data_IF_925533423001
#
_entry.id   IF_925533423001
#
_cell.length_a   1.000
_cell.length_b   1.000
_cell.length_c   1.000
_cell.angle_alpha   90.00
_cell.angle_beta   90.00
_cell.angle_gamma   90.00
#
_symmetry.space_group_name_H-M   'P 1'
#
loop_
_entity.id
_entity.type
_entity.pdbx_description
1 polymer ?
#
# COMPACT_ATOMS: atom_id res chain seq x y z
N UNK A 1 -15.06 10.48 25.57
CA UNK A 1 -15.36 11.77 26.60
C UNK A 1 -13.88 12.30 26.55
N UNK A 2 -12.66 11.61 26.79
CA UNK A 2 -11.58 12.88 26.58
C UNK A 2 -10.92 12.73 25.25
N UNK A 3 -11.02 12.04 23.75
CA UNK A 3 -11.12 12.87 23.23
C UNK A 3 -10.90 14.20 22.17
N UNK A 4 -12.58 14.62 23.73
CA UNK A 4 -13.07 16.05 22.73
C UNK A 4 -11.53 16.72 23.15
N UNK A 5 -10.86 16.74 23.99
CA UNK A 5 -10.03 17.65 24.79
C UNK A 5 -8.62 18.34 23.98
N UNK A 6 -8.36 17.51 23.21
CA UNK A 6 -7.41 17.90 22.33
C UNK A 6 -7.25 18.54 20.86
N UNK A 7 -8.43 19.07 20.73
CA UNK A 7 -8.92 19.75 19.26
C UNK A 7 -8.47 19.14 17.95
N UNK A 8 -7.88 17.96 17.81
CA UNK A 8 -7.82 17.35 16.95
C UNK A 8 -9.10 16.80 16.04
N UNK A 9 -10.01 16.61 16.58
CA UNK A 9 -11.49 16.48 16.21
C UNK A 9 -12.12 17.67 15.46
N UNK A 10 -11.31 18.64 15.61
CA UNK A 10 -11.96 20.08 14.91
C UNK A 10 -10.42 20.46 14.15
N UNK A 11 -9.91 19.51 13.64
CA UNK A 11 -8.93 20.02 12.82
C UNK A 11 -9.89 20.23 11.39
N UNK A 12 -9.11 22.18 11.11
CA UNK A 12 -10.17 22.66 9.79
C UNK A 12 -10.03 21.22 8.84
N UNK A 13 -11.31 21.18 8.05
CA UNK A 13 -10.96 20.19 6.54
C UNK A 13 -9.79 20.58 5.76
N UNK A 14 -9.44 22.14 5.72
CA UNK A 14 -8.17 22.55 4.57
C UNK A 14 -6.67 21.70 5.33
N UNK A 15 -6.64 21.42 7.21
CA UNK A 15 -5.00 20.99 7.28
C UNK A 15 -5.55 19.47 7.13
N UNK A 16 -6.58 19.05 6.52
CA UNK A 16 -6.25 17.31 6.73
C UNK A 16 -5.98 17.41 5.15
N UNK A 17 -6.70 18.41 4.13
CA UNK A 17 -6.12 18.14 2.91
C UNK A 17 -4.73 18.50 2.82
N UNK A 18 -4.12 19.58 3.45
CA UNK A 18 -2.64 19.47 3.48
C UNK A 18 -1.97 18.29 3.96
N UNK A 19 -2.28 17.66 5.10
CA UNK A 19 -1.48 16.83 5.00
C UNK A 19 -1.77 15.64 4.06
N UNK A 20 -2.82 15.51 3.46
CA UNK A 20 -2.68 14.44 2.44
C UNK A 20 -2.14 14.88 1.33
N UNK A 21 -2.27 16.50 0.29
CA UNK A 21 -1.12 16.96 -0.07
C UNK A 21 0.74 16.35 0.25
N UNK A 22 0.86 16.85 1.43
CA UNK A 22 2.41 16.52 1.84
C UNK A 22 2.07 14.87 1.77
N UNK A 23 1.87 14.02 1.71
CA UNK A 23 2.01 12.56 2.09
C UNK A 23 2.35 12.03 0.59
N UNK A 24 1.23 12.71 -0.93
CA UNK A 24 1.45 12.91 -1.78
C UNK A 24 2.68 13.19 -2.16
N UNK A 25 3.07 14.42 -2.12
CA UNK A 25 4.39 14.86 -2.41
C UNK A 25 5.46 13.74 -1.98
N UNK A 26 5.48 13.56 -0.69
CA UNK A 26 6.58 12.49 -0.37
C UNK A 26 6.82 11.11 -0.66
N UNK A 27 5.61 10.57 -1.45
CA UNK A 27 5.02 9.26 -1.78
C UNK A 27 5.92 9.72 -3.45
N UNK A 28 5.60 10.70 -4.15
CA UNK A 28 5.93 11.25 -5.50
C UNK A 28 7.78 11.15 -5.68
N UNK A 29 8.29 11.69 -4.29
CA UNK A 29 9.90 12.10 -4.10
C UNK A 29 10.64 10.61 -3.81
N UNK A 30 9.94 9.91 -2.97
CA UNK A 30 10.37 8.70 -2.68
C UNK A 30 10.35 7.32 -4.27
N UNK A 31 9.19 7.53 -4.92
CA UNK A 31 9.37 6.92 -5.67
C UNK A 31 10.68 7.21 -6.87
N UNK A 32 10.72 8.82 -7.10
CA UNK A 32 12.06 9.08 -7.57
C UNK A 32 12.95 8.51 -7.30
N UNK A 33 13.42 8.61 -5.96
CA UNK A 33 14.74 8.81 -5.92
C UNK A 33 15.14 7.23 -5.57
N UNK A 34 14.05 5.84 -5.30
CA UNK A 34 14.06 5.08 -5.37
C UNK A 34 14.51 4.19 -6.81
N UNK A 35 14.01 4.60 -8.08
CA UNK A 35 14.59 4.26 -9.26
C UNK A 35 15.41 5.37 -9.66
N UNK A 36 16.33 6.31 -9.26
CA UNK A 36 17.60 6.89 -9.37
C UNK A 36 18.45 6.10 -8.49
N UNK A 37 19.42 5.59 -9.77
CA UNK A 37 20.15 4.59 -9.38
C UNK A 37 21.72 5.34 -8.95
N UNK A 38 21.65 6.74 -9.14
CA UNK A 38 22.95 7.82 -8.26
C UNK A 38 23.61 7.38 -6.78
N UNK A 39 24.35 6.23 -6.82
CA UNK A 39 24.87 6.14 -5.38
C UNK A 39 25.31 7.58 -4.54
N UNK A 40 25.61 8.52 -5.02
CA UNK A 40 25.68 9.85 -4.18
C UNK A 40 24.46 10.36 -3.00
N UNK A 41 23.46 9.93 -3.44
CA UNK A 41 22.42 9.96 -3.03
C UNK A 41 21.70 8.98 -2.00
N UNK A 42 22.41 8.13 -1.55
CA UNK A 42 22.50 7.26 -0.47
C UNK A 42 22.12 7.35 0.56
N UNK A 43 22.47 8.45 1.18
CA UNK A 43 22.51 9.46 2.63
C UNK A 43 20.71 9.55 2.71
N UNK A 44 20.39 11.00 1.80
CA UNK A 44 19.03 11.31 1.30
C UNK A 44 17.83 10.15 1.12
N UNK A 45 18.59 9.14 0.48
CA UNK A 45 17.76 7.93 0.32
C UNK A 45 17.31 7.37 1.41
N UNK A 46 18.13 7.30 2.33
CA UNK A 46 18.22 6.32 4.12
C UNK A 46 17.07 7.50 4.62
N UNK A 47 17.22 8.94 4.87
CA UNK A 47 16.57 9.52 5.53
C UNK A 47 15.07 9.87 4.98
N UNK A 48 14.55 9.79 3.52
CA UNK A 48 13.54 9.68 2.94
C UNK A 48 13.01 8.31 3.17
N UNK A 49 13.61 7.13 3.94
CA UNK A 49 12.72 5.71 4.56
C UNK A 49 11.97 6.04 5.54
N UNK A 50 12.37 6.90 6.10
CA UNK A 50 11.86 7.25 7.91
C UNK A 50 10.51 7.64 8.15
N UNK A 51 10.54 8.36 7.48
CA UNK A 51 9.33 8.93 6.83
C UNK A 51 8.02 8.86 6.05
N UNK A 52 8.34 8.12 5.35
CA UNK A 52 7.56 6.92 4.30
C UNK A 52 7.05 6.18 5.15
N UNK A 53 7.81 5.38 6.18
CA UNK A 53 7.00 4.50 6.74
C UNK A 53 6.07 5.34 7.72
N UNK A 54 6.24 6.05 8.21
CA UNK A 54 5.60 6.99 9.63
C UNK A 54 4.16 7.44 9.32
N UNK A 55 4.64 8.18 8.06
CA UNK A 55 2.92 9.16 7.54
C UNK A 55 2.31 8.26 7.25
N UNK A 56 2.13 7.38 6.72
CA UNK A 56 0.43 6.33 6.65
C UNK A 56 0.29 5.89 7.77
N UNK A 57 1.10 5.61 8.54
CA UNK A 57 0.68 5.31 9.87
C UNK A 57 -0.14 6.14 10.98
N UNK A 58 0.78 7.14 11.00
CA UNK A 58 0.27 8.66 11.11
C UNK A 58 -1.45 8.94 10.59
N UNK A 59 -1.37 8.78 9.45
CA UNK A 59 -2.91 9.37 8.39
C UNK A 59 -3.78 8.09 9.30
N UNK A 60 -3.69 7.18 9.03
CA UNK A 60 -4.60 5.60 9.65
C UNK A 60 -4.53 6.08 10.90
N UNK A 61 -3.87 6.53 12.13
CA UNK A 61 -4.23 6.81 13.07
C UNK A 61 -5.23 7.92 13.75
N UNK A 62 -4.75 9.23 12.24
CA UNK A 62 -6.20 10.13 12.75
C UNK A 62 -7.63 9.98 12.60
N UNK A 63 -7.13 9.04 10.89
CA UNK A 63 -8.59 8.38 10.71
C UNK A 63 -9.22 7.65 11.72
N UNK A 64 -8.35 6.95 12.71
CA UNK A 64 -9.27 5.69 13.52
C UNK A 64 -9.90 6.86 14.50
N UNK A 65 -8.83 7.49 15.01
CA UNK A 65 -9.51 8.96 16.37
C UNK A 65 -10.89 9.73 15.74
N UNK A 66 -11.23 9.49 14.53
CA UNK A 66 -12.30 10.98 14.41
C UNK A 66 -13.72 10.04 14.39
N UNK A 67 -14.13 8.76 14.02
CA UNK A 67 -14.66 7.65 14.32
C UNK A 67 -13.97 6.18 14.38
N UNK A 68 -13.55 5.86 15.85
CA UNK A 68 -13.24 4.47 15.84
C UNK A 68 -14.14 3.29 15.37
N UNK A 69 -15.46 3.67 16.01
CA UNK A 69 -16.58 2.69 15.74
C UNK A 69 -16.86 2.47 13.96
N UNK A 70 -16.94 3.59 13.29
CA UNK A 70 -17.15 3.06 11.90
C UNK A 70 -15.86 2.57 11.21
N UNK A 71 -15.09 3.83 11.67
CA UNK A 71 -13.15 3.82 10.84
C UNK A 71 -12.56 2.42 11.20
N UNK A 72 -12.90 1.55 12.01
CA UNK A 72 -12.41 0.57 12.05
C UNK A 72 -12.98 -0.74 11.12
N UNK A 73 -13.77 -0.93 11.05
CA UNK A 73 -14.33 -1.96 9.73
C UNK A 73 -13.56 -1.44 8.68
N UNK A 74 -14.02 0.10 8.09
CA UNK A 74 -13.17 0.28 6.48
C UNK A 74 -11.72 -0.21 6.54
N UNK A 75 -10.85 -0.15 7.71
CA UNK A 75 -9.85 -0.06 7.38
C UNK A 75 -9.45 -1.96 7.96
N UNK A 76 -10.38 -2.62 8.55
CA UNK A 76 -10.12 -4.17 8.16
C UNK A 76 -10.77 -4.68 6.85
N UNK A 77 -11.52 -4.25 6.16
CA UNK A 77 -11.75 -4.34 5.22
C UNK A 77 -10.64 -3.97 4.19
N UNK A 78 -10.16 -2.69 4.19
CA UNK A 78 -9.10 -2.41 3.41
C UNK A 78 -7.82 -3.51 3.43
N UNK A 79 -7.85 -3.90 4.55
CA UNK A 79 -6.36 -4.99 5.24
C UNK A 79 -6.89 -6.38 4.79
N UNK A 80 -7.98 -6.67 4.42
CA UNK A 80 -8.72 -8.05 3.89
C UNK A 80 -8.20 -7.98 2.35
N UNK A 81 -8.95 -6.90 1.88
CA UNK A 81 -8.72 -6.90 0.33
C UNK A 81 -7.14 -7.10 -0.07
N UNK A 82 -6.21 -6.23 0.48
CA UNK A 82 -5.09 -6.63 0.41
C UNK A 82 -4.45 -7.41 0.42
N UNK A 83 -4.83 -8.40 1.33
CA UNK A 83 -4.17 -9.55 2.08
C UNK A 83 -4.54 -10.77 1.02
N UNK A 84 -6.29 -10.36 0.76
CA UNK A 84 -6.84 -11.55 -0.61
C UNK A 84 -5.48 -11.21 -1.99
N UNK A 85 -5.42 -9.67 -2.34
CA UNK A 85 -4.43 -9.84 -3.10
C UNK A 85 -3.63 -10.59 -3.43
N UNK A 86 -2.83 -10.33 -1.86
CA UNK A 86 -1.07 -11.49 -2.21
C UNK A 86 -1.44 -12.66 -2.40
N UNK A 87 -2.42 -13.09 -1.47
CA UNK A 87 -2.96 -14.79 -1.34
C UNK A 87 -3.57 -15.07 -2.73
N UNK A 88 -4.34 -14.19 -3.52
CA UNK A 88 -4.42 -15.25 -4.76
C UNK A 88 -3.73 -14.65 -6.02
N UNK A 89 -2.86 -13.61 -5.77
CA UNK A 89 -1.71 -13.73 -6.62
C UNK A 89 -0.70 -14.47 -6.35
N UNK A 90 -0.20 -15.01 -5.26
CA UNK A 90 0.11 -16.31 -4.94
C UNK A 90 -0.18 -17.85 -5.75
N UNK A 91 -1.30 -17.69 -5.38
CA UNK A 91 -1.73 -19.16 -5.93
C UNK A 91 -2.21 -19.26 -7.17
N UNK A 92 -2.63 -18.43 -8.10
CA UNK A 92 -2.96 -18.35 -9.63
C UNK A 92 -1.19 -17.90 -10.58
N UNK A 93 -0.11 -17.09 -9.76
CA UNK A 93 0.73 -17.07 -10.23
C UNK A 93 1.35 -18.52 -9.68
N UNK A 94 1.41 -19.44 -9.11
CA UNK A 94 1.97 -20.75 -8.99
C UNK A 94 1.48 -21.51 -9.59
N UNK A 95 -0.15 -21.44 -10.07
CA UNK A 95 -0.64 -22.78 -10.41
C UNK A 95 -1.01 -22.43 -12.20
N UNK A 96 -0.55 -20.97 -12.81
CA UNK A 96 -1.10 -20.33 -14.04
C UNK A 96 0.52 -19.58 -14.80
N UNK A 97 1.00 -19.00 -13.54
CA UNK A 97 1.93 -18.24 -14.05
C UNK A 97 3.00 -18.77 -15.18
N UNK A 98 2.82 -18.08 -16.12
CA UNK A 98 4.05 -18.05 -17.28
C UNK A 98 4.70 -17.10 -17.35
N UNK A 99 4.03 -15.66 -17.85
CA UNK A 99 4.74 -14.44 -17.72
C UNK A 99 5.24 -13.87 -16.61
N UNK A 100 6.95 -13.77 -16.89
CA UNK A 100 7.36 -12.97 -15.63
C UNK A 100 7.31 -11.91 -15.94
N UNK A 101 6.41 -11.14 -14.67
CA UNK A 101 6.41 -9.63 -14.40
C UNK A 101 7.07 -8.61 -14.49
N UNK A 102 8.42 -9.22 -13.97
CA UNK A 102 10.06 -8.32 -13.70
C UNK A 102 11.26 -9.20 -13.39
N UNK A 103 11.43 -9.47 -14.98
CA UNK A 103 12.64 -10.75 -14.73
C UNK A 103 14.05 -10.36 -14.04
N UNK A 104 14.45 -8.87 -14.01
CA UNK A 104 15.16 -8.08 -13.47
C UNK A 104 15.38 -7.71 -12.10
N UNK A 105 13.97 -7.79 -11.28
CA UNK A 105 14.12 -7.10 -9.85
C UNK A 105 13.00 -8.57 -9.16
N UNK A 106 12.52 -9.35 -9.84
CA UNK A 106 11.42 -10.60 -8.99
C UNK A 106 11.08 -11.55 -10.67
N UNK A 107 11.87 -12.39 -10.76
CA UNK A 107 11.77 -13.63 -12.22
C UNK A 107 10.50 -14.16 -10.94
N UNK A 108 9.56 -14.39 -10.04
CA UNK A 108 9.22 -15.12 -9.12
C UNK A 108 7.44 -14.67 -9.47
N UNK A 109 7.33 -13.13 -9.83
CA UNK A 109 6.42 -13.08 -9.88
C UNK A 109 5.59 -12.82 -11.35
N UNK A 110 4.86 -13.01 -12.22
CA UNK A 110 3.86 -13.17 -13.13
C UNK A 110 2.74 -12.75 -13.31
N UNK A 111 2.39 -11.84 -14.69
CA UNK A 111 1.19 -11.08 -15.19
C UNK A 111 -0.11 -11.93 -14.30
N UNK A 112 0.20 -12.75 -15.06
CA UNK A 112 -1.13 -14.01 -14.51
C UNK A 112 -1.64 -13.72 -12.85
N UNK A 113 -0.47 -14.16 -11.95
CA UNK A 113 -0.54 -14.00 -10.76
C UNK A 113 -1.09 -12.58 -10.03
N UNK A 114 -0.10 -11.65 -10.96
CA UNK A 114 -0.91 -10.43 -10.37
C UNK A 114 -2.66 -10.14 -10.88
N UNK A 115 -3.00 -10.29 -12.08
CA UNK A 115 -4.18 -10.17 -12.15
C UNK A 115 -5.21 -11.75 -11.38
N UNK A 116 -4.31 -12.77 -11.19
CA UNK A 116 -5.16 -13.23 -9.60
C UNK A 116 -5.41 -12.06 -8.84
N UNK A 117 -4.25 -11.77 -8.38
CA UNK A 117 -4.59 -10.58 -7.04
C UNK A 117 -5.85 -9.59 -7.17
N UNK A 118 -5.97 -9.10 -8.44
CA UNK A 118 -7.05 -8.18 -9.04
C UNK A 118 -7.89 -8.66 -8.68
N UNK A 119 -8.50 -9.79 -9.33
CA UNK A 119 -9.83 -10.90 -8.74
C UNK A 119 -9.92 -10.85 -6.91
N UNK A 120 -8.54 -11.53 -6.74
CA UNK A 120 -8.89 -11.84 -5.08
C UNK A 120 -9.80 -10.59 -4.71
N UNK A 121 -8.71 -9.69 -4.67
CA UNK A 121 -9.45 -7.92 -4.36
C UNK A 121 -10.66 -7.89 -4.41
N UNK A 122 -11.05 -8.02 -5.67
CA UNK A 122 -12.66 -7.56 -6.15
C UNK A 122 -13.68 -8.49 -5.23
N UNK A 123 -12.91 -10.07 -5.41
CA UNK A 123 -13.96 -11.10 -4.78
C UNK A 123 -13.92 -10.66 -3.23
N UNK A 124 -13.19 -10.02 -2.40
CA UNK A 124 -13.25 -10.18 -1.05
C UNK A 124 -13.61 -8.03 -0.69
N UNK A 125 -13.66 -7.94 -1.78
CA UNK A 125 -14.29 -6.43 -1.38
C UNK A 125 -15.89 -6.53 -1.63
N UNK A 126 -16.36 -7.60 -2.40
CA UNK A 126 -18.02 -7.81 -2.96
C UNK A 126 -18.09 -8.81 -1.69
N UNK A 127 -17.70 -9.53 -1.31
CA UNK A 127 -17.58 -10.21 -0.16
C UNK A 127 -17.75 -9.38 1.38
N UNK A 128 -17.29 -8.54 1.60
CA UNK A 128 -17.01 -7.79 2.85
C UNK A 128 -18.37 -6.84 3.00
N UNK A 129 -18.17 -6.43 1.61
CA UNK A 129 -19.36 -5.17 1.24
C UNK A 129 -21.03 -6.08 1.81
N UNK A 130 -21.12 -7.50 1.19
CA UNK A 130 -22.27 -7.97 1.84
C UNK A 130 -22.54 -8.65 3.31
N UNK A 131 -21.42 -9.21 3.47
CA UNK A 131 -21.72 -9.31 4.95
C UNK A 131 -20.75 -8.91 6.14
N UNK A 132 -19.72 -7.85 5.91
CA UNK A 132 -19.65 -7.61 7.24
C UNK A 132 -19.60 -6.10 7.44
N UNK A 133 -20.50 -4.76 6.38
CA UNK A 133 -20.38 -3.36 6.05
C UNK A 133 -21.59 -3.22 6.73
N UNK A 134 -22.12 -2.60 7.49
CA UNK A 134 -23.39 -2.23 7.72
C UNK A 134 -23.89 -1.31 6.70
N UNK A 135 -23.33 -0.23 6.17
CA UNK A 135 -23.21 0.48 4.94
C UNK A 135 -22.62 -0.13 3.95
N UNK A 136 -23.55 -0.51 3.13
CA UNK A 136 -22.50 -0.55 1.23
C UNK A 136 -21.95 0.22 0.59
N UNK A 137 -20.50 0.03 0.57
CA UNK A 137 -20.05 0.39 -0.91
C UNK A 137 -20.31 0.71 -1.72
N UNK A 138 -20.50 1.49 -3.06
CA UNK A 138 -20.91 1.21 -4.18
C UNK A 138 -19.99 0.03 -5.07
N UNK A 139 -20.79 -0.44 -6.14
CA UNK A 139 -19.80 -1.63 -6.73
C UNK A 139 -19.17 -0.63 -7.50
N UNK A 140 -18.77 0.85 -7.80
CA UNK A 140 -17.78 1.01 -8.68
C UNK A 140 -16.15 1.60 -7.90
N UNK A 141 -17.18 1.60 -6.68
CA UNK A 141 -15.84 2.06 -5.74
C UNK A 141 -15.11 1.25 -5.27
N UNK A 142 -16.03 -0.08 -5.12
CA UNK A 142 -15.18 -1.57 -4.63
C UNK A 142 -14.13 -1.96 -5.79
N UNK A 143 -14.59 -1.57 -6.96
CA UNK A 143 -13.79 -1.95 -8.21
C UNK A 143 -12.72 -0.45 -8.15
N UNK A 144 -12.81 0.54 -8.19
CA UNK A 144 -11.55 1.12 -7.90
C UNK A 144 -10.41 1.28 -7.05
N UNK A 145 -11.11 0.94 -5.79
CA UNK A 145 -10.54 0.16 -4.25
C UNK A 145 -9.48 -0.73 -4.70
N UNK A 146 -10.35 -1.72 -5.17
CA UNK A 146 -9.74 -2.49 -5.68
C UNK A 146 -8.21 -2.69 -6.97
N UNK A 147 -8.77 -2.19 -7.79
CA UNK A 147 -7.65 -1.81 -8.76
C UNK A 147 -6.56 -0.69 -8.31
N UNK A 148 -6.93 0.27 -7.06
CA UNK A 148 -5.37 0.97 -6.40
C UNK A 148 -4.84 -0.25 -5.95
N UNK A 149 -5.40 -0.80 -4.63
CA UNK A 149 -4.65 -2.50 -3.81
C UNK A 149 -3.48 -3.00 -4.97
N UNK A 150 -3.95 -3.61 -6.19
CA UNK A 150 -3.49 -3.69 -6.99
C UNK A 150 -2.43 -3.40 -7.95
N UNK A 151 -2.25 -2.11 -7.65
CA UNK A 151 -1.34 -1.57 -8.67
C UNK A 151 -0.36 -1.43 -7.72
N UNK A 152 -0.03 -0.28 -6.21
CA UNK A 152 -0.01 0.04 -5.61
C UNK A 152 0.52 -1.35 -4.95
N UNK A 153 -0.33 -2.66 -4.22
CA UNK A 153 0.47 -3.62 -3.68
C UNK A 153 1.56 -4.53 -4.77
N UNK A 154 1.20 -4.78 -5.93
CA UNK A 154 2.12 -4.53 -7.23
C UNK A 154 3.51 -4.02 -7.05
N UNK A 155 3.77 -2.82 -6.94
CA UNK A 155 4.72 -1.61 -7.12
C UNK A 155 5.22 -1.96 -5.83
N UNK A 156 4.80 -1.66 -4.55
CA UNK A 156 5.40 -2.13 -2.98
C UNK A 156 6.15 -3.01 -3.03
N UNK A 157 5.87 -4.22 -3.53
CA UNK A 157 6.18 -5.50 -3.23
C UNK A 157 7.53 -6.03 -4.55
N UNK A 158 7.70 -4.88 -5.69
CA UNK A 158 8.35 -5.05 -6.51
C UNK A 158 9.30 -4.50 -5.83
N UNK A 159 9.24 -3.15 -5.31
CA UNK A 159 9.90 -1.61 -4.52
C UNK A 159 11.43 -2.84 -3.37
N UNK A 160 10.42 -3.54 -2.66
CA UNK A 160 10.83 -4.25 -1.74
C UNK A 160 12.03 -5.16 -2.05
N UNK A 161 11.68 -5.96 -3.35
CA UNK A 161 12.05 -6.60 -3.99
C UNK A 161 13.49 -6.36 -4.73
N UNK A 162 13.62 -4.98 -5.39
CA UNK A 162 14.56 -4.34 -5.42
C UNK A 162 15.41 -3.91 -4.32
N UNK A 163 14.69 -3.15 -3.29
CA UNK A 163 16.05 -2.60 -2.12
C UNK A 163 16.67 -4.34 -1.33
N UNK A 164 16.22 -5.03 -1.42
CA UNK A 164 16.60 -6.32 -0.99
C UNK A 164 17.97 -6.76 -1.73
N UNK A 165 17.33 -6.68 -2.77
CA UNK A 165 18.76 -6.99 -4.06
C UNK A 165 20.22 -5.58 -4.08
N UNK A 166 19.46 -4.31 -3.80
CA UNK A 166 20.59 -3.51 -3.51
C UNK A 166 21.48 -3.89 -2.40
N UNK A 167 20.89 -4.18 -1.04
CA UNK A 167 21.63 -4.64 0.10
C UNK A 167 22.55 -5.83 0.10
N UNK A 168 21.91 -6.54 -1.21
CA UNK A 168 22.93 -8.11 -1.07
C UNK A 168 23.60 -7.85 -1.39
N UNK A 169 23.88 -6.89 -2.65
CA UNK A 169 25.29 -6.38 -3.56
C UNK A 169 25.91 -5.92 -2.48
N UNK A 170 25.60 -4.78 -2.23
CA UNK A 170 26.48 -3.97 -0.73
C UNK A 170 27.26 -4.94 0.11
N UNK A 171 26.27 -6.35 0.83
CA UNK A 171 27.21 -6.92 1.59
C UNK A 171 28.28 -7.77 1.11
N UNK A 172 27.86 -8.63 -0.59
CA UNK A 172 28.97 -9.27 -1.06
C UNK A 172 30.22 -8.43 -0.99
N UNK A 173 30.50 -6.95 -1.02
CA UNK A 173 31.72 -6.38 -1.68
C UNK A 173 32.65 -6.12 -0.31
N UNK A 174 31.74 -6.32 0.98
CA UNK A 174 32.56 -5.87 2.45
C UNK A 174 32.64 -7.32 2.75
N UNK A 175 32.66 -8.60 2.33
CA UNK A 175 32.88 -9.53 2.44
C UNK A 175 34.19 -10.44 1.56
#
# INVERSE_FOLDING_TARGET
MVLNYFGIIHLPQIVIQLIYLVQITFFLVFIQLTFNSDASLLTIKTLYYIPYIFLPILILCLFLIQDFSANSKWIMCFIAMNWSNDVFAYFVGRKIGRTPLAITISPKKTHEGAFGGLLGAILCGLLLNNYFLNEKMSIPFILILSILIWIFGTIGDLFESKLKRIIQVTIAFYL
#
